data_IF_313690339691
#
_entry.id   IF_313690339691
#
_cell.length_a   1.000
_cell.length_b   1.000
_cell.length_c   1.000
_cell.angle_alpha   90.00
_cell.angle_beta   90.00
_cell.angle_gamma   90.00
#
_symmetry.space_group_name_H-M   'P 1'
#
loop_
_entity.id
_entity.type
_entity.pdbx_description
1 polymer ?
#
# COMPACT_ATOMS: atom_id res chain seq x y z
N UNK A 1 -0.11 -2.44 -30.30
CA UNK A 1 -0.46 -3.54 -30.09
C UNK A 1 -1.30 -4.18 -28.39
N UNK A 2 -2.21 -4.50 -28.28
CA UNK A 2 -2.49 -4.51 -26.71
C UNK A 2 -2.07 -5.31 -26.61
N UNK A 3 -1.39 -5.70 -25.11
CA UNK A 3 -0.60 -6.36 -24.52
C UNK A 3 -1.74 -7.31 -23.94
N UNK A 4 -2.61 -8.35 -23.78
CA UNK A 4 -3.42 -8.97 -23.39
C UNK A 4 -2.50 -9.61 -22.68
N UNK A 5 -2.43 -9.45 -21.72
CA UNK A 5 -2.19 -9.77 -20.38
C UNK A 5 -2.77 -11.39 -20.04
N UNK A 6 -2.58 -12.83 -20.65
CA UNK A 6 -3.64 -14.18 -20.76
C UNK A 6 -2.70 -14.85 -19.16
N UNK A 7 -2.03 -14.25 -18.29
CA UNK A 7 -1.71 -15.25 -17.20
C UNK A 7 -2.45 -14.75 -16.16
N UNK A 8 -3.29 -15.55 -15.28
CA UNK A 8 -4.23 -15.50 -13.97
C UNK A 8 -2.51 -15.19 -12.94
N UNK A 9 -1.99 -13.94 -12.69
CA UNK A 9 -0.78 -14.06 -11.62
C UNK A 9 -0.99 -14.39 -10.50
N UNK A 10 0.12 -15.84 -10.63
CA UNK A 10 0.17 -16.72 -9.45
C UNK A 10 1.07 -16.74 -8.25
N UNK A 11 1.92 -15.49 -9.03
CA UNK A 11 3.46 -15.46 -8.14
C UNK A 11 3.16 -13.93 -7.33
N UNK A 12 3.87 -13.72 -6.09
CA UNK A 12 3.73 -12.44 -5.37
C UNK A 12 5.18 -12.45 -5.56
N UNK A 13 5.43 -11.08 -6.13
CA UNK A 13 7.17 -10.47 -6.35
C UNK A 13 7.32 -9.66 -5.27
N UNK A 14 7.78 -9.79 -4.10
CA UNK A 14 8.46 -9.42 -3.07
C UNK A 14 9.47 -8.51 -3.67
N UNK A 15 9.52 -7.02 -3.06
CA UNK A 15 10.51 -6.33 -3.57
C UNK A 15 10.36 -5.05 -1.98
N UNK A 16 11.66 -4.65 -1.75
CA UNK A 16 11.67 -3.79 -0.58
C UNK A 16 12.55 -2.82 -1.46
N UNK A 17 12.33 -2.02 -1.52
CA UNK A 17 13.94 -0.07 -1.46
C UNK A 17 14.09 0.48 -0.07
N UNK A 18 15.62 0.48 -0.63
CA UNK A 18 15.85 1.55 0.28
C UNK A 18 16.32 2.89 -0.35
N UNK A 19 16.06 3.71 -0.69
CA UNK A 19 16.04 5.15 -1.06
C UNK A 19 17.38 6.25 -0.28
N UNK A 20 17.09 7.32 -0.99
CA UNK A 20 18.24 7.89 -0.89
C UNK A 20 16.94 9.05 -0.06
N UNK A 21 16.10 9.44 -0.28
CA UNK A 21 14.97 10.02 0.66
C UNK A 21 13.23 9.23 -0.63
N UNK A 22 12.17 9.54 -0.27
CA UNK A 22 10.71 9.85 -0.20
C UNK A 22 10.51 10.92 -1.63
N UNK A 23 11.13 11.82 -2.17
CA UNK A 23 10.79 13.07 -3.28
C UNK A 23 11.57 12.18 -4.32
N UNK A 24 10.78 11.40 -5.66
CA UNK A 24 11.23 11.48 -6.49
C UNK A 24 11.97 12.05 -7.25
N UNK A 25 12.15 13.15 -7.20
CA UNK A 25 12.46 14.40 -8.21
C UNK A 25 13.90 14.79 -7.33
N UNK A 26 13.75 13.80 -6.39
CA UNK A 26 15.70 14.24 -6.02
C UNK A 26 16.20 13.08 -5.60
N UNK A 27 15.52 12.44 -5.51
CA UNK A 27 16.22 10.96 -4.81
C UNK A 27 15.75 10.01 -5.35
N UNK A 28 16.86 8.64 -5.73
CA UNK A 28 16.75 7.48 -6.07
C UNK A 28 16.96 6.16 -5.37
N UNK A 29 17.20 5.11 -5.88
CA UNK A 29 17.05 4.08 -5.12
C UNK A 29 18.26 3.57 -5.01
N UNK A 30 18.99 3.01 -3.75
CA UNK A 30 20.44 2.49 -3.02
C UNK A 30 20.74 1.29 -2.99
N UNK A 31 19.15 0.22 -2.53
CA UNK A 31 19.23 -0.78 -2.38
C UNK A 31 18.25 -1.42 -3.22
N UNK A 32 18.12 -2.61 -3.46
CA UNK A 32 17.27 -3.21 -3.91
C UNK A 32 16.84 -5.00 -3.54
N UNK A 33 16.46 -5.47 -2.86
CA UNK A 33 16.06 -6.59 -2.71
C UNK A 33 15.03 -7.53 -3.20
N UNK A 34 15.21 -8.67 -3.72
CA UNK A 34 13.65 -9.36 -4.09
C UNK A 34 13.33 -10.86 -3.66
N UNK A 35 12.13 -11.52 -3.67
CA UNK A 35 12.06 -12.42 -3.06
C UNK A 35 10.78 -12.96 -3.85
N UNK A 36 10.49 -14.14 -4.65
CA UNK A 36 9.13 -14.68 -5.23
C UNK A 36 8.78 -15.82 -4.01
N UNK A 37 7.35 -15.72 -4.11
CA UNK A 37 6.37 -16.95 -3.28
C UNK A 37 5.57 -17.03 -4.49
N UNK A 38 4.21 -17.79 -4.07
CA UNK A 38 3.35 -18.37 -4.29
C UNK A 38 2.08 -17.35 -3.41
N UNK A 39 0.58 -17.41 -3.27
CA UNK A 39 -0.26 -17.11 -3.05
C UNK A 39 -0.26 -17.75 -1.37
N UNK A 40 -0.21 -19.06 -1.34
CA UNK A 40 -0.43 -19.32 -0.31
C UNK A 40 1.29 -19.19 0.49
N UNK A 41 1.87 -18.54 0.53
CA UNK A 41 2.97 -17.85 0.95
C UNK A 41 4.36 -19.09 1.30
N UNK A 42 3.95 -20.77 0.45
CA UNK A 42 5.01 -21.53 0.59
C UNK A 42 5.72 -22.08 -0.06
N UNK A 43 6.43 -21.25 -0.72
CA UNK A 43 7.97 -21.47 -1.77
C UNK A 43 7.87 -20.07 -1.50
N UNK A 44 9.23 -19.85 -1.79
CA UNK A 44 10.25 -19.16 -1.22
C UNK A 44 11.38 -19.21 -1.99
N UNK A 45 11.34 -18.35 -3.04
CA UNK A 45 12.65 -18.13 -3.74
C UNK A 45 13.27 -17.43 -3.76
N UNK A 46 14.40 -16.78 -2.82
CA UNK A 46 14.86 -16.07 -2.47
C UNK A 46 15.78 -15.53 -3.88
N UNK A 47 15.35 -13.96 -3.75
CA UNK A 47 16.23 -13.48 -5.22
C UNK A 47 17.69 -12.28 -4.75
N UNK A 48 18.03 -11.98 -5.72
CA UNK A 48 19.62 -10.76 -5.56
C UNK A 48 18.69 -9.76 -4.48
N UNK A 49 20.04 -9.21 -3.68
CA UNK A 49 20.18 -8.40 -2.58
C UNK A 49 21.29 -7.54 -3.28
N UNK A 50 21.25 -6.12 -3.46
CA UNK A 50 21.63 -5.33 -4.27
C UNK A 50 21.70 -4.28 -4.32
N UNK A 51 22.80 -3.69 -3.04
CA UNK A 51 23.48 -2.17 -2.95
C UNK A 51 24.02 -1.61 -4.41
N UNK A 52 23.16 -0.69 -4.76
CA UNK A 52 23.37 0.61 -5.25
C UNK A 52 24.22 1.29 -6.10
N UNK A 53 25.64 1.55 -6.55
CA UNK A 53 26.66 2.58 -6.59
C UNK A 53 26.04 4.17 -6.47
N UNK A 54 26.17 4.91 -5.65
CA UNK A 54 25.98 6.54 -6.71
C UNK A 54 27.35 7.39 -5.81
N UNK A 55 27.48 8.34 -6.61
CA UNK A 55 28.51 9.21 -6.55
C UNK A 55 28.33 10.30 -4.86
N UNK A 56 29.43 10.71 -4.51
CA UNK A 56 28.86 11.39 -3.26
C UNK A 56 27.70 13.03 -3.39
N UNK A 57 27.95 13.08 -4.31
CA UNK A 57 26.57 14.25 -4.68
C UNK A 57 25.08 13.72 -3.74
N UNK A 58 24.78 12.58 -4.71
CA UNK A 58 23.26 11.66 -4.22
C UNK A 58 23.79 11.73 -2.94
N UNK A 59 24.47 11.27 -1.77
CA UNK A 59 24.80 11.20 -1.12
C UNK A 59 24.66 12.18 0.40
N UNK A 60 25.10 13.44 -0.41
CA UNK A 60 24.71 14.36 0.34
C UNK A 60 23.76 15.19 0.18
N UNK A 61 22.83 14.33 -0.56
CA UNK A 61 21.43 15.51 -0.57
C UNK A 61 20.30 14.34 -0.26
N UNK A 62 21.26 13.22 0.49
CA UNK A 62 19.82 12.53 1.19
C UNK A 62 19.38 13.46 2.23
N UNK A 63 18.16 13.43 2.65
CA UNK A 63 17.37 13.90 3.78
C UNK A 63 17.92 13.08 5.33
N UNK A 64 17.81 13.96 6.38
CA UNK A 64 18.56 13.66 7.51
C UNK A 64 17.83 12.39 7.74
N UNK A 65 16.72 11.85 7.93
CA UNK A 65 15.85 10.74 8.16
C UNK A 65 16.80 9.62 7.48
N UNK A 66 17.11 9.29 6.28
CA UNK A 66 17.73 8.41 5.31
C UNK A 66 18.88 8.26 5.61
N UNK A 67 19.55 9.58 5.48
CA UNK A 67 21.11 9.96 6.22
C UNK A 67 21.30 8.91 7.29
N UNK A 68 20.73 9.12 8.57
CA UNK A 68 20.61 8.05 9.82
C UNK A 68 20.40 6.96 9.64
N UNK A 69 19.29 6.62 9.31
CA UNK A 69 19.30 4.77 9.61
C UNK A 69 20.51 4.43 8.35
N UNK A 70 20.51 4.74 7.21
CA UNK A 70 21.42 4.33 6.76
C UNK A 70 22.55 4.41 6.97
N UNK A 71 23.67 5.35 7.52
CA UNK A 71 24.97 5.31 8.78
C UNK A 71 24.54 4.65 9.52
N UNK A 72 23.50 3.99 10.13
CA UNK A 72 23.03 3.01 10.83
C UNK A 72 23.16 1.57 10.66
N UNK A 73 22.76 1.60 9.48
CA UNK A 73 22.86 0.03 8.97
C UNK A 73 24.00 -0.10 8.12
N UNK A 74 25.12 0.90 8.08
CA UNK A 74 26.35 0.66 7.70
C UNK A 74 26.20 0.99 5.67
N UNK A 75 24.82 0.98 5.17
CA UNK A 75 24.45 1.08 4.24
C UNK A 75 25.17 1.97 3.36
N UNK A 76 25.22 3.16 3.94
CA UNK A 76 26.12 4.75 2.71
C UNK A 76 27.67 3.96 2.80
N UNK A 77 28.57 3.23 3.62
CA UNK A 77 29.29 2.40 3.47
C UNK A 77 29.61 1.51 1.94
N UNK A 78 28.13 0.91 1.91
CA UNK A 78 28.11 -0.11 1.00
C UNK A 78 27.93 0.35 -0.34
N UNK A 79 27.11 1.51 -0.44
CA UNK A 79 26.78 2.47 -1.37
C UNK A 79 28.03 2.80 -1.84
N UNK A 80 29.23 3.33 -1.31
CA UNK A 80 30.38 4.13 -1.54
C UNK A 80 31.54 2.68 -2.43
N UNK A 81 31.33 1.39 -1.99
CA UNK A 81 31.74 0.62 -2.38
C UNK A 81 31.68 -0.31 -4.03
N UNK A 82 29.94 -0.18 -3.12
CA UNK A 82 29.55 -0.89 -4.56
C UNK A 82 30.02 -0.36 -6.38
N UNK A 83 29.84 -1.61 -6.72
CA UNK A 83 30.33 -0.89 -8.26
C UNK A 83 29.13 -1.41 -9.15
N UNK A 84 27.81 -1.66 -8.54
CA UNK A 84 26.89 -1.90 -9.56
C UNK A 84 26.00 -1.03 -10.09
N UNK A 85 25.75 -0.50 -11.36
CA UNK A 85 24.93 0.32 -11.77
C UNK A 85 23.05 0.00 -11.34
N UNK A 86 22.41 1.28 -11.43
CA UNK A 86 21.07 1.08 -11.52
C UNK A 86 20.60 0.06 -12.86
N UNK A 87 21.05 0.31 -13.19
CA UNK A 87 21.08 -0.24 -15.00
C UNK A 87 21.29 -1.55 -14.37
N UNK A 88 22.83 -2.13 -14.15
CA UNK A 88 23.18 -3.16 -13.85
C UNK A 88 22.17 -3.90 -12.78
N UNK A 89 21.98 -3.15 -11.79
CA UNK A 89 20.80 -4.11 -10.68
C UNK A 89 19.38 -4.49 -11.32
N UNK A 90 19.07 -3.27 -11.93
CA UNK A 90 17.58 -3.62 -13.32
C UNK A 90 17.99 -4.98 -13.51
N UNK A 91 18.85 -4.86 -14.11
CA UNK A 91 19.40 -6.17 -15.54
C UNK A 91 19.66 -7.78 -14.51
N UNK A 92 20.16 -7.81 -13.62
CA UNK A 92 19.87 -8.82 -12.24
C UNK A 92 18.60 -9.43 -11.62
N UNK A 93 18.11 -8.39 -11.60
CA UNK A 93 17.05 -8.62 -10.88
C UNK A 93 15.92 -9.25 -11.89
N UNK A 94 15.57 -8.35 -13.29
CA UNK A 94 15.35 -8.92 -14.36
C UNK A 94 15.82 -10.66 -14.94
N UNK A 95 17.06 -10.79 -14.69
CA UNK A 95 17.00 -12.00 -14.93
C UNK A 95 16.99 -12.98 -13.95
N UNK A 96 16.60 -12.56 -13.11
CA UNK A 96 16.38 -13.74 -11.76
C UNK A 96 14.96 -13.89 -11.86
N UNK A 97 13.81 -12.88 -12.39
CA UNK A 97 12.49 -12.86 -12.47
C UNK A 97 12.43 -13.60 -13.86
N UNK A 98 13.09 -13.74 -14.66
CA UNK A 98 12.60 -14.46 -16.12
C UNK A 98 13.14 -16.18 -16.16
N UNK A 99 13.66 -16.67 -14.77
CA UNK A 99 13.67 -18.11 -14.63
C UNK A 99 12.62 -18.19 -13.19
N UNK A 100 12.03 -17.31 -12.69
CA UNK A 100 10.78 -17.55 -11.78
C UNK A 100 9.65 -17.35 -12.08
N UNK A 101 9.24 -16.15 -12.65
CA UNK A 101 7.86 -15.53 -13.04
C UNK A 101 7.68 -15.08 -14.76
N UNK A 102 6.66 -15.65 -15.33
CA UNK A 102 6.40 -15.29 -16.23
C UNK A 102 6.51 -13.83 -16.73
N UNK A 103 6.48 -13.02 -17.24
CA UNK A 103 6.27 -12.05 -18.02
C UNK A 103 4.91 -11.66 -17.55
N UNK A 104 4.21 -10.35 -16.83
CA UNK A 104 3.08 -9.63 -16.65
C UNK A 104 2.62 -10.63 -15.24
N UNK A 105 2.75 -11.68 -14.74
CA UNK A 105 2.60 -12.81 -13.72
C UNK A 105 2.94 -12.88 -12.42
N UNK A 106 3.77 -11.69 -12.34
CA UNK A 106 4.33 -10.90 -10.73
C UNK A 106 3.50 -9.47 -10.33
N UNK A 107 2.89 -10.01 -9.06
CA UNK A 107 2.26 -9.46 -8.49
C UNK A 107 3.20 -8.88 -7.65
N UNK A 108 3.43 -7.38 -7.54
CA UNK A 108 4.46 -6.69 -6.33
C UNK A 108 4.06 -6.68 -5.44
N UNK A 109 4.73 -6.86 -4.19
CA UNK A 109 4.09 -7.48 -2.71
C UNK A 109 5.17 -6.59 -1.71
N UNK A 110 5.02 -6.20 -0.77
CA UNK A 110 5.36 -5.71 0.61
C UNK A 110 5.09 -4.83 1.22
N UNK A 111 5.46 -4.08 2.43
CA UNK A 111 5.00 -3.04 3.19
C UNK A 111 5.37 -1.75 2.57
N UNK A 112 3.75 -0.95 2.37
CA UNK A 112 4.15 0.41 1.85
C UNK A 112 4.57 0.14 0.23
N UNK A 113 4.28 -0.77 -0.12
CA UNK A 113 5.30 -0.86 -1.53
C UNK A 113 4.66 0.02 -2.66
N UNK A 114 3.59 0.48 -2.15
CA UNK A 114 2.92 1.32 -3.49
C UNK A 114 4.22 2.58 -3.68
N UNK A 115 4.99 2.94 -2.60
CA UNK A 115 6.03 3.77 -2.76
C UNK A 115 7.35 3.29 -3.58
N UNK A 116 7.77 2.14 -3.30
CA UNK A 116 8.39 1.33 -4.11
C UNK A 116 8.08 1.45 -5.49
N UNK A 117 6.85 0.94 -5.83
CA UNK A 117 6.13 0.90 -6.97
C UNK A 117 6.87 2.50 -7.61
N UNK A 118 6.36 3.50 -6.96
CA UNK A 118 6.87 4.45 -7.86
C UNK A 118 8.20 4.59 -8.08
N UNK A 119 9.26 4.57 -7.47
CA UNK A 119 10.42 4.43 -7.47
C UNK A 119 10.87 3.45 -8.72
N UNK A 120 10.53 2.31 -9.07
CA UNK A 120 10.33 1.06 -9.81
C UNK A 120 10.13 1.87 -11.25
N UNK A 121 8.51 2.25 -11.25
CA UNK A 121 8.34 3.38 -12.30
C UNK A 121 9.22 4.31 -12.88
N UNK A 122 9.84 4.75 -12.35
CA UNK A 122 11.10 5.90 -12.50
C UNK A 122 11.93 5.43 -13.26
N UNK A 123 13.01 4.65 -12.29
CA UNK A 123 14.16 4.24 -12.50
C UNK A 123 14.44 2.83 -12.86
N UNK A 124 13.47 2.13 -12.99
CA UNK A 124 13.48 0.55 -13.00
C UNK A 124 12.04 0.19 -13.79
N UNK A 125 12.48 0.83 -15.04
CA UNK A 125 11.00 0.98 -16.35
C UNK A 125 10.93 -0.08 -17.15
N UNK A 126 12.24 -1.55 -17.29
CA UNK A 126 12.17 -2.84 -17.89
C UNK A 126 11.73 -3.33 -16.93
N UNK A 127 11.98 -3.47 -15.36
CA UNK A 127 11.39 -4.01 -14.23
C UNK A 127 9.55 -4.16 -13.73
N UNK A 128 9.37 -2.75 -14.08
CA UNK A 128 7.98 -2.48 -14.10
C UNK A 128 7.14 -2.80 -15.68
N UNK A 129 7.66 -2.77 -16.65
CA UNK A 129 7.19 -3.75 -17.58
C UNK A 129 6.48 -4.81 -17.42
N UNK A 130 7.21 -5.67 -16.91
CA UNK A 130 6.88 -6.48 -16.07
C UNK A 130 6.21 -6.84 -15.42
N UNK A 131 5.89 -6.43 -14.46
CA UNK A 131 5.36 -6.81 -13.44
C UNK A 131 3.96 -6.37 -13.46
N UNK A 132 2.83 -7.25 -13.19
CA UNK A 132 1.61 -7.10 -12.75
C UNK A 132 1.37 -5.16 -12.14
N UNK A 133 0.64 -4.84 -12.59
CA UNK A 133 0.13 -3.43 -12.48
C UNK A 133 -0.31 -3.49 -11.06
N UNK A 134 -1.05 -3.97 -10.44
CA UNK A 134 -2.13 -4.55 -9.62
C UNK A 134 -0.57 -4.53 -8.00
N UNK A 135 -0.74 -4.44 -6.84
CA UNK A 135 -0.08 -4.43 -5.78
C UNK A 135 -0.39 -5.18 -4.39
N UNK A 136 0.33 -5.83 -3.98
CA UNK A 136 -0.67 -6.31 -2.58
C UNK A 136 0.73 -5.85 -1.21
N UNK A 137 0.04 -4.67 -1.14
CA UNK A 137 0.25 -3.91 0.17
C UNK A 137 0.21 -4.40 1.71
N UNK A 138 0.90 -5.21 2.32
CA UNK A 138 0.91 -5.75 3.81
C UNK A 138 0.81 -4.53 4.77
N UNK A 139 0.62 -3.28 4.04
CA UNK A 139 0.27 -2.32 5.00
C UNK A 139 -1.26 -1.63 5.40
N UNK A 140 -2.45 -2.03 4.40
CA UNK A 140 -3.68 -1.87 4.17
C UNK A 140 -3.97 -3.26 5.14
N UNK A 141 -3.59 -4.72 5.25
CA UNK A 141 -4.32 -5.56 6.13
C UNK A 141 -3.93 -4.79 7.48
N UNK A 142 -2.57 -4.47 7.68
CA UNK A 142 -2.22 -3.96 9.03
C UNK A 142 -2.94 -3.32 9.32
N UNK A 143 -3.46 -1.86 9.05
CA UNK A 143 -4.21 -0.71 9.58
C UNK A 143 -6.01 -1.08 9.61
N UNK A 144 -6.15 -1.98 8.68
CA UNK A 144 -7.00 -2.88 8.19
C UNK A 144 -7.16 -3.53 10.19
N UNK A 145 -6.75 -4.56 10.42
CA UNK A 145 -6.56 -5.80 11.64
C UNK A 145 -6.11 -4.57 12.82
N UNK A 146 -4.99 -3.13 12.73
CA UNK A 146 -5.06 -2.22 13.77
C UNK A 146 -6.56 -1.56 14.14
N UNK A 147 -7.49 -1.32 13.06
CA UNK A 147 -8.97 -0.87 13.73
C UNK A 147 -10.01 -1.83 14.04
N UNK A 148 -9.76 -3.14 12.71
CA UNK A 148 -11.07 -3.86 13.22
C UNK A 148 -11.03 -4.75 14.27
N UNK A 149 -9.82 -5.70 14.50
CA UNK A 149 -8.81 -6.74 15.43
C UNK A 149 -7.86 -6.36 16.06
N UNK A 150 -7.67 -5.46 17.09
CA UNK A 150 -6.81 -4.74 17.63
C UNK A 150 -6.08 -5.78 18.91
N UNK A 151 -7.26 -7.03 19.21
CA UNK A 151 -6.58 -8.03 20.12
C UNK A 151 -5.71 -8.86 19.22
N UNK A 152 -5.96 -9.08 17.84
CA UNK A 152 -5.57 -9.59 16.96
C UNK A 152 -3.98 -9.28 16.40
N UNK A 153 -4.17 -8.03 16.31
CA UNK A 153 -3.22 -6.72 15.94
C UNK A 153 -2.03 -6.99 17.36
N UNK A 154 -2.09 -6.92 18.48
CA UNK A 154 -1.26 -7.17 19.34
C UNK A 154 -0.22 -8.54 19.62
N UNK A 155 -0.76 -9.25 19.13
CA UNK A 155 -0.18 -10.33 18.33
C UNK A 155 0.64 -10.55 17.26
N UNK A 156 0.58 -9.70 16.40
CA UNK A 156 1.30 -9.93 14.96
C UNK A 156 2.73 -10.11 15.63
N UNK A 157 3.86 -10.46 14.54
CA UNK A 157 5.10 -10.74 14.42
C UNK A 157 5.95 -9.27 14.71
N UNK A 158 6.97 -8.67 15.72
CA UNK A 158 7.48 -7.88 15.57
C UNK A 158 8.51 -7.54 14.92
N UNK A 159 8.62 -6.80 14.19
CA UNK A 159 9.46 -6.24 13.12
C UNK A 159 10.76 -5.69 14.09
N UNK A 160 12.45 -6.54 13.59
CA UNK A 160 13.45 -5.91 13.99
C UNK A 160 13.63 -4.65 13.45
N UNK A 161 13.14 -4.23 12.78
CA UNK A 161 13.67 -2.71 11.86
C UNK A 161 15.08 -2.64 11.61
N UNK A 162 15.63 -3.52 10.99
CA UNK A 162 17.05 -3.63 10.77
C UNK A 162 17.54 -2.63 9.70
N UNK A 163 16.49 -2.09 9.00
CA UNK A 163 16.31 -1.27 7.84
C UNK A 163 17.66 -2.06 6.25
N UNK A 164 17.30 -2.95 6.01
CA UNK A 164 17.65 -3.67 5.01
C UNK A 164 16.78 -4.60 4.32
N UNK A 165 17.00 -4.19 2.79
CA UNK A 165 15.88 -4.34 1.90
C UNK A 165 15.44 -6.27 2.34
N UNK A 166 16.46 -7.09 2.57
CA UNK A 166 16.04 -8.94 2.34
C UNK A 166 15.30 -8.84 3.89
N UNK A 167 15.53 -8.25 4.84
CA UNK A 167 15.21 -8.62 6.21
C UNK A 167 13.62 -8.05 6.10
N UNK A 168 13.50 -7.18 5.69
CA UNK A 168 12.24 -6.28 5.88
C UNK A 168 11.44 -6.95 4.74
N UNK A 169 11.96 -7.75 3.49
CA UNK A 169 11.09 -8.50 3.18
C UNK A 169 10.43 -9.81 4.13
N UNK A 170 11.42 -10.53 4.52
CA UNK A 170 11.37 -11.72 5.30
C UNK A 170 10.11 -11.31 6.08
N UNK A 171 10.32 -10.29 7.27
CA UNK A 171 9.36 -9.89 8.14
C UNK A 171 7.83 -9.29 6.94
N UNK A 172 8.00 -8.94 6.26
CA UNK A 172 6.97 -8.51 5.41
C UNK A 172 6.07 -10.16 5.26
N UNK A 173 6.42 -10.89 4.54
CA UNK A 173 6.14 -12.66 4.26
C UNK A 173 5.28 -12.74 5.71
N UNK A 174 6.50 -13.02 6.64
CA UNK A 174 5.98 -13.18 8.30
C UNK A 174 4.49 -12.60 8.94
N UNK A 175 4.82 -11.12 8.11
CA UNK A 175 3.48 -10.36 8.90
C UNK A 175 2.11 -10.50 8.02
N UNK A 176 2.35 -10.94 6.38
CA UNK A 176 1.00 -11.36 5.86
C UNK A 176 0.69 -12.58 6.24
N UNK A 177 1.53 -13.48 6.14
CA UNK A 177 1.03 -15.17 6.81
C UNK A 177 0.44 -15.39 8.09
N UNK A 178 0.85 -14.46 9.26
CA UNK A 178 0.83 -14.49 10.27
C UNK A 178 -1.62 -13.58 10.21
N UNK A 179 -1.17 -12.25 9.20
CA UNK A 179 -2.88 -11.73 9.11
C UNK A 179 -3.58 -13.31 7.84
N UNK A 180 -2.98 -13.63 7.19
CA UNK A 180 -3.93 -14.67 6.71
C UNK A 180 -4.71 -15.74 7.75
N UNK A 181 -3.50 -16.74 8.56
CA UNK A 181 -3.49 -17.36 9.68
C UNK A 181 -4.93 -17.18 10.27
N UNK A 182 -4.60 -15.88 11.16
CA UNK A 182 -5.18 -15.02 12.48
C UNK A 182 -6.28 -14.01 12.04
N UNK A 183 -6.29 -13.76 11.56
CA UNK A 183 -7.57 -12.60 10.88
C UNK A 183 -8.89 -13.19 10.15
N UNK A 184 -8.84 -13.71 9.31
CA UNK A 184 -9.60 -14.51 8.56
C UNK A 184 -10.36 -15.76 8.89
N UNK A 185 -11.57 -15.94 8.55
CA UNK A 185 -11.98 -16.85 8.69
C UNK A 185 -11.64 -18.73 8.43
N UNK A 186 -11.57 -19.38 9.45
CA UNK A 186 -11.34 -20.81 8.51
C UNK A 186 -12.07 -21.32 7.71
N UNK A 187 -11.61 -21.86 6.76
CA UNK A 187 -12.58 -22.49 5.65
C UNK A 187 -12.81 -21.49 4.04
N UNK A 188 -11.95 -20.50 4.28
CA UNK A 188 -11.86 -19.38 3.31
C UNK A 188 -11.77 -19.91 1.66
N UNK A 189 -12.00 -21.74 1.98
CA UNK A 189 -12.06 -22.25 0.59
C UNK A 189 -13.64 -22.79 0.51
N UNK A 190 -14.20 -22.84 1.90
CA UNK A 190 -15.77 -23.50 1.75
C UNK A 190 -16.66 -22.68 2.40
N UNK A 191 -16.82 -21.30 2.30
CA UNK A 191 -17.66 -20.55 3.53
C UNK A 191 -18.83 -20.26 2.42
N UNK A 192 -20.16 -21.17 2.95
CA UNK A 192 -21.01 -20.77 3.05
C UNK A 192 -21.74 -20.22 4.22
N UNK A 193 -21.95 -18.58 4.14
CA UNK A 193 -22.14 -17.52 5.15
C UNK A 193 -22.15 -17.73 6.76
N UNK A 194 -21.20 -17.58 7.52
CA UNK A 194 -21.38 -16.97 9.05
C UNK A 194 -22.04 -16.31 8.81
N UNK A 195 -23.28 -15.82 9.98
CA UNK A 195 -23.74 -14.81 10.46
C UNK A 195 -22.82 -13.81 11.26
N UNK A 196 -22.72 -12.86 10.30
CA UNK A 196 -22.13 -11.55 10.75
C UNK A 196 -22.89 -10.70 11.88
N UNK A 197 -21.84 -11.13 13.15
CA UNK A 197 -22.32 -10.52 14.51
C UNK A 197 -21.60 -9.40 14.35
N UNK A 198 -22.36 -8.12 14.33
CA UNK A 198 -21.93 -6.87 14.45
C UNK A 198 -21.73 -6.52 15.58
N UNK A 199 -20.11 -7.24 15.93
CA UNK A 199 -19.53 -6.26 17.47
C UNK A 199 -19.57 -4.94 17.11
N UNK A 200 -19.56 -4.05 17.27
CA UNK A 200 -19.66 -2.64 17.19
C UNK A 200 -18.44 -2.30 18.03
N UNK A 201 -17.03 -1.58 16.75
CA UNK A 201 -16.29 -0.98 17.60
C UNK A 201 -16.95 0.02 18.07
N UNK A 202 -16.35 0.51 19.10
CA UNK A 202 -16.59 1.53 19.85
C UNK A 202 -16.37 3.17 19.27
N UNK A 203 -16.77 4.19 19.11
CA UNK A 203 -16.62 4.84 18.41
C UNK A 203 -15.52 5.65 18.62
N UNK A 204 -14.01 4.91 18.06
CA UNK A 204 -12.83 5.45 18.54
C UNK A 204 -12.54 6.41 17.42
N UNK A 205 -12.36 7.68 17.88
CA UNK A 205 -12.12 8.80 16.91
C UNK A 205 -10.39 8.49 15.74
N UNK A 206 -9.58 7.33 16.63
CA UNK A 206 -8.70 6.87 16.42
C UNK A 206 -8.55 6.22 15.09
N UNK A 207 -9.89 5.36 15.07
CA UNK A 207 -10.02 4.45 13.40
C UNK A 207 -10.80 5.43 12.87
N UNK A 208 -11.23 6.57 12.55
CA UNK A 208 -11.42 7.14 11.74
C UNK A 208 -10.73 6.87 10.38
N UNK A 209 -11.52 6.88 9.14
CA UNK A 209 -10.43 7.09 7.81
C UNK A 209 -11.30 7.85 6.67
N UNK A 210 -9.78 8.24 6.17
CA UNK A 210 -10.80 9.60 5.20
C UNK A 210 -10.36 9.02 3.81
N UNK A 211 -11.36 9.19 3.11
CA UNK A 211 -11.66 8.75 1.81
C UNK A 211 -11.11 9.26 0.94
N UNK A 212 -10.71 9.47 0.01
CA UNK A 212 -10.37 10.46 -1.02
C UNK A 212 -10.03 10.65 -2.57
N UNK A 213 -10.94 10.78 -3.26
CA UNK A 213 -10.79 10.89 -4.62
C UNK A 213 -10.72 12.23 -5.59
N UNK A 214 -9.43 12.26 -6.47
CA UNK A 214 -9.47 13.90 -7.30
C UNK A 214 -10.29 13.20 -8.45
N UNK A 215 -10.68 14.33 -9.35
CA UNK A 215 -10.49 13.88 -11.05
C UNK A 215 -9.14 14.46 -11.62
N UNK A 216 -8.81 13.16 -11.97
CA UNK A 216 -7.45 13.16 -13.06
C UNK A 216 -6.30 14.17 -12.60
N UNK A 217 -5.22 13.80 -13.20
CA UNK A 217 -3.83 14.78 -12.71
C UNK A 217 -4.21 15.72 -11.87
N UNK A 218 -4.74 16.40 -12.71
CA UNK A 218 -5.29 17.91 -12.36
C UNK A 218 -5.50 18.40 -11.03
N UNK A 219 -6.25 17.41 -10.02
CA UNK A 219 -7.04 18.04 -8.87
C UNK A 219 -7.94 18.82 -9.02
N UNK A 220 -8.85 18.72 -10.06
CA UNK A 220 -9.62 20.11 -10.58
C UNK A 220 -11.05 19.96 -9.38
N UNK A 221 -11.44 19.11 -8.84
CA UNK A 221 -12.59 18.19 -8.31
C UNK A 221 -11.90 17.62 -7.48
N UNK A 222 -12.36 17.44 -5.83
CA UNK A 222 -11.65 16.91 -4.81
C UNK A 222 -12.67 16.27 -4.04
N UNK A 223 -13.36 14.82 -4.05
CA UNK A 223 -14.42 14.39 -2.80
C UNK A 223 -13.77 13.39 -1.75
N UNK A 224 -14.28 14.10 -0.64
CA UNK A 224 -13.43 13.64 0.66
C UNK A 224 -15.12 13.09 1.29
N UNK A 225 -14.81 11.94 1.42
CA UNK A 225 -15.57 11.33 3.37
C UNK A 225 -14.91 10.75 4.12
N UNK A 226 -15.56 10.70 5.33
CA UNK A 226 -15.10 10.02 6.63
C UNK A 226 -15.75 9.45 6.85
N UNK A 227 -15.13 8.36 7.42
CA UNK A 227 -16.18 7.04 8.04
C UNK A 227 -15.45 6.83 9.51
N UNK A 228 -16.69 6.43 10.30
CA UNK A 228 -15.98 5.75 11.76
C UNK A 228 -15.09 4.32 11.23
N UNK A 229 -14.43 3.91 12.36
CA UNK A 229 -14.09 2.45 12.16
C UNK A 229 -15.03 1.40 11.82
N UNK A 230 -16.14 1.57 11.70
CA UNK A 230 -17.57 0.63 11.26
C UNK A 230 -17.79 1.07 9.51
N UNK A 231 -17.14 1.94 9.58
CA UNK A 231 -17.41 2.23 7.84
C UNK A 231 -18.79 2.89 7.40
N UNK A 232 -19.33 3.49 8.44
CA UNK A 232 -20.69 4.51 8.73
C UNK A 232 -20.05 5.80 7.98
N UNK A 233 -20.56 6.49 7.20
CA UNK A 233 -20.27 7.81 6.98
C UNK A 233 -20.77 8.44 7.58
N UNK A 234 -19.67 9.74 8.23
CA UNK A 234 -20.08 10.26 9.79
C UNK A 234 -19.93 11.51 8.70
N UNK A 235 -19.49 12.27 7.29
CA UNK A 235 -19.36 13.11 6.92
C UNK A 235 -18.83 13.56 5.75
N UNK A 236 -18.90 14.05 4.62
CA UNK A 236 -18.39 14.07 3.22
C UNK A 236 -18.43 16.08 2.83
N UNK A 237 -17.31 16.14 1.99
CA UNK A 237 -17.36 17.36 1.17
C UNK A 237 -16.50 16.90 -0.52
N UNK A 238 -17.50 17.85 -0.76
CA UNK A 238 -17.13 17.90 -2.29
C UNK A 238 -16.67 19.96 -2.97
N UNK A 239 -15.37 19.84 -3.47
CA UNK A 239 -14.68 20.82 -3.76
C UNK A 239 -14.24 20.56 -5.37
N UNK A 240 -14.30 22.22 -5.25
CA UNK A 240 -14.07 22.54 -7.23
C UNK A 240 -13.18 22.99 -6.79
N UNK A 241 -12.02 23.04 -6.79
CA UNK A 241 -10.52 23.31 -6.88
C UNK A 241 -10.50 24.60 -7.84
N UNK A 242 -11.01 24.85 -9.13
CA UNK A 242 -10.98 25.93 -10.06
C UNK A 242 -11.72 27.50 -9.49
N UNK A 243 -12.46 26.97 -8.28
CA UNK A 243 -12.53 28.29 -7.95
C UNK A 243 -11.55 29.20 -7.10
N UNK A 244 -11.94 30.39 -7.50
CA UNK A 244 -11.22 31.29 -7.08
C UNK A 244 -10.94 32.07 -5.36
N UNK A 245 -11.71 30.93 -4.55
CA UNK A 245 -11.79 30.99 -3.19
C UNK A 245 -11.12 29.65 -2.25
N UNK A 246 -10.62 30.14 -1.04
CA UNK A 246 -10.19 29.54 -0.34
C UNK A 246 -10.61 27.78 0.11
N UNK A 247 -10.85 27.17 -1.61
CA UNK A 247 -10.97 25.58 -0.81
C UNK A 247 -10.22 24.73 -0.67
N UNK A 248 -9.17 24.99 -0.36
CA UNK A 248 -7.84 24.71 0.05
C UNK A 248 -7.58 24.49 1.91
N UNK A 249 -8.17 26.08 2.53
CA UNK A 249 -8.72 26.09 3.97
C UNK A 249 -9.98 25.60 4.33
N UNK A 250 -11.02 25.27 3.59
CA UNK A 250 -12.49 24.54 3.75
C UNK A 250 -11.65 23.13 3.72
N UNK A 251 -11.27 22.50 2.78
CA UNK A 251 -10.28 21.01 3.07
C UNK A 251 -9.68 20.76 4.40
N UNK A 252 -9.32 21.84 4.92
CA UNK A 252 -8.13 21.29 6.18
C UNK A 252 -8.52 21.71 7.19
N UNK A 253 -9.75 22.80 7.12
CA UNK A 253 -11.11 22.74 8.23
C UNK A 253 -11.84 22.18 8.31
N UNK A 254 -12.35 21.18 6.98
CA UNK A 254 -12.79 20.23 7.27
C UNK A 254 -12.26 18.94 8.33
N UNK A 255 -10.62 18.48 7.70
CA UNK A 255 -10.33 17.07 8.41
C UNK A 255 -10.15 17.38 9.72
N UNK A 256 -10.40 19.13 10.09
CA UNK A 256 -9.76 19.15 11.47
C UNK A 256 -10.80 18.66 12.66
N UNK A 257 -12.35 18.98 12.29
CA UNK A 257 -13.23 19.15 12.50
C UNK A 257 -13.87 17.59 12.81
N UNK A 258 -13.28 16.63 11.64
CA UNK A 258 -13.83 15.20 11.27
C UNK A 258 -12.46 14.47 12.25
N UNK A 259 -10.98 14.66 12.01
CA UNK A 259 -10.20 13.84 12.60
C UNK A 259 -10.13 14.64 13.60
N UNK A 260 -10.38 13.35 14.69
CA UNK A 260 -10.18 14.13 16.29
C UNK A 260 -8.74 14.03 16.97
N UNK A 261 -8.01 13.08 16.05
CA UNK A 261 -6.57 12.62 16.38
C UNK A 261 -5.58 12.95 15.12
N UNK A 262 -4.98 13.99 15.24
CA UNK A 262 -3.85 14.12 14.12
C UNK A 262 -3.14 12.91 13.93
N UNK A 263 -2.82 12.24 12.73
CA UNK A 263 -2.03 11.21 12.06
C UNK A 263 -2.73 10.06 12.46
N UNK A 264 -3.97 9.99 13.21
CA UNK A 264 -4.45 8.65 13.17
C UNK A 264 -5.33 7.58 12.18
N UNK A 265 -5.81 8.72 11.19
CA UNK A 265 -6.34 8.31 9.95
C UNK A 265 -5.90 8.14 8.78
N UNK A 266 -5.81 7.04 8.21
CA UNK A 266 -5.34 6.80 7.36
C UNK A 266 -5.97 7.05 5.78
N UNK A 267 -5.22 7.54 4.85
CA UNK A 267 -6.03 7.98 3.67
C UNK A 267 -6.67 6.12 2.61
N UNK A 268 -8.25 6.47 2.52
CA UNK A 268 -8.55 5.03 1.97
C UNK A 268 -9.13 5.18 0.52
N UNK A 269 -8.99 3.86 -0.21
CA UNK A 269 -9.72 4.10 -1.83
C UNK A 269 -9.45 2.83 -2.81
N UNK A 270 -9.92 3.08 -3.86
CA UNK A 270 -8.77 1.85 -4.75
C UNK A 270 -7.86 2.83 -5.01
N UNK A 271 -7.07 1.99 -5.69
CA UNK A 271 -5.80 2.17 -6.35
C UNK A 271 -5.34 3.97 -5.33
N UNK A 272 -5.28 3.77 -4.25
CA UNK A 272 -4.61 4.92 -3.71
C UNK A 272 -3.54 5.27 -3.26
N UNK A 273 -2.66 6.18 -3.99
CA UNK A 273 -1.22 6.04 -3.80
C UNK A 273 -1.07 7.50 -3.82
N UNK A 274 -0.59 7.88 -2.50
CA UNK A 274 -0.57 9.14 -2.59
C UNK A 274 0.93 9.88 -2.34
N UNK A 275 0.96 10.80 -3.61
CA UNK A 275 2.54 11.29 -3.66
C UNK A 275 2.66 12.87 -2.16
N UNK A 276 3.65 11.85 -1.28
CA UNK A 276 3.29 12.61 0.13
C UNK A 276 4.46 13.62 -0.42
N UNK A 277 5.15 13.56 -0.91
CA UNK A 277 6.18 14.46 -1.03
C UNK A 277 5.81 15.20 -1.62
N UNK A 278 4.77 15.58 -2.47
CA UNK A 278 3.95 16.28 -3.50
C UNK A 278 3.37 16.86 -2.41
N UNK A 279 2.72 16.26 -1.92
CA UNK A 279 1.57 16.74 -0.80
C UNK A 279 2.18 17.94 0.41
N UNK A 280 3.36 17.18 0.76
CA UNK A 280 4.61 18.03 2.00
C UNK A 280 4.75 19.26 1.24
N UNK A 281 4.46 19.34 -0.45
CA UNK A 281 5.28 21.29 -0.60
C UNK A 281 4.01 21.91 -1.42
N UNK A 282 2.72 21.25 -1.52
CA UNK A 282 1.64 21.61 -1.93
C UNK A 282 0.52 21.69 -1.17
N UNK A 283 0.26 20.88 0.09
CA UNK A 283 -0.58 20.72 0.88
C UNK A 283 -0.10 20.39 2.45
N UNK A 284 0.80 20.86 2.83
CA UNK A 284 1.45 20.16 4.03
C UNK A 284 0.44 19.96 5.06
N UNK A 285 -0.85 21.00 5.43
CA UNK A 285 -1.80 21.08 6.75
C UNK A 285 -2.30 20.05 6.43
N UNK A 286 -2.97 19.67 5.06
CA UNK A 286 -3.95 18.32 5.11
C UNK A 286 -2.66 17.04 5.63
N UNK A 287 -1.59 16.74 4.91
CA UNK A 287 -0.70 15.60 5.10
C UNK A 287 -0.49 15.78 6.84
N UNK A 288 -0.34 16.80 7.53
CA UNK A 288 0.11 16.84 8.84
C UNK A 288 -1.57 16.27 9.31
N UNK A 289 -2.76 16.47 8.95
CA UNK A 289 -3.94 15.40 9.58
C UNK A 289 -4.24 14.01 9.36
N UNK A 290 -3.61 13.65 8.54
CA UNK A 290 -3.57 11.94 7.98
C UNK A 290 -2.41 11.08 8.32
N UNK A 291 -2.65 10.35 8.70
CA UNK A 291 -1.38 8.86 8.81
C UNK A 291 -0.88 8.75 8.01
N UNK A 292 0.31 8.27 8.11
CA UNK A 292 1.35 8.07 7.35
C UNK A 292 0.89 6.80 6.16
N UNK A 293 0.48 5.82 6.49
CA UNK A 293 0.12 4.36 6.02
C UNK A 293 -1.59 4.92 5.10
N UNK A 294 -1.69 4.32 4.10
CA UNK A 294 -2.91 4.15 3.25
C UNK A 294 -3.69 2.90 3.48
N UNK A 295 -4.88 3.03 3.06
CA UNK A 295 -5.51 1.46 2.55
C UNK A 295 -5.91 1.29 1.24
N UNK A 296 -5.33 0.88 0.55
CA UNK A 296 -5.98 0.20 -0.98
C UNK A 296 -6.81 -0.88 -1.09
N UNK A 297 -8.12 -0.57 -1.37
CA UNK A 297 -9.08 -1.35 -0.84
C UNK A 297 -8.77 -2.52 -2.17
N UNK A 298 -7.93 -2.51 -3.14
CA UNK A 298 -8.19 -3.02 -4.70
C UNK A 298 -6.94 -4.41 -3.79
N UNK A 299 -6.09 -4.50 -2.33
CA UNK A 299 -5.58 -5.46 -2.09
C UNK A 299 -6.44 -6.57 -1.79
N UNK A 300 -7.41 -6.34 -1.63
CA UNK A 300 -8.31 -7.48 -0.71
C UNK A 300 -9.05 -7.89 -2.13
N UNK A 301 -9.62 -7.15 -2.94
CA UNK A 301 -9.71 -7.80 -4.36
C UNK A 301 -8.14 -8.64 -5.08
N UNK A 302 -7.72 -8.29 -4.92
CA UNK A 302 -6.22 -9.12 -5.34
C UNK A 302 -6.19 -10.78 -4.48
N UNK A 303 -6.01 -9.98 -3.25
CA UNK A 303 -5.82 -11.41 -2.45
C UNK A 303 -7.19 -11.99 -2.62
N UNK A 304 -8.59 -12.22 -2.74
CA UNK A 304 -9.81 -12.77 -2.38
C UNK A 304 -9.77 -13.21 -3.51
N UNK A 305 -9.41 -12.75 -4.94
CA UNK A 305 -9.27 -13.51 -5.80
C UNK A 305 -8.58 -14.84 -5.87
N UNK A 306 -7.53 -15.39 -4.98
CA UNK A 306 -7.23 -16.24 -4.60
C UNK A 306 -7.54 -16.94 -3.75
N UNK A 307 -7.28 -16.28 -2.43
CA UNK A 307 -7.50 -16.92 -1.48
C UNK A 307 -9.43 -17.62 -1.72
N UNK A 308 -10.38 -16.67 -1.44
CA UNK A 308 -12.09 -16.83 -1.01
C UNK A 308 -12.49 -16.45 -2.78
N UNK A 309 -12.02 -17.40 -3.81
CA UNK A 309 -12.65 -16.95 -5.15
C UNK A 309 -14.18 -16.92 -4.28
N UNK A 310 -15.12 -17.51 -3.88
CA UNK A 310 -16.52 -17.13 -3.94
C UNK A 310 -16.83 -16.11 -3.39
N UNK A 311 -16.09 -15.63 -2.20
CA UNK A 311 -17.09 -13.98 -2.02
C UNK A 311 -16.19 -12.84 -2.74
N UNK A 312 -15.12 -13.30 -3.32
CA UNK A 312 -14.63 -12.10 -4.91
C UNK A 312 -15.80 -12.31 -5.31
N UNK A 313 -16.14 -13.80 -6.38
CA UNK A 313 -17.02 -13.25 -7.00
C UNK A 313 -18.58 -13.30 -6.91
N UNK A 314 -18.92 -12.84 -5.47
CA UNK A 314 -20.03 -12.80 -5.06
C UNK A 314 -20.37 -10.98 -4.37
N UNK A 315 -18.86 -10.27 -4.58
CA UNK A 315 -18.41 -8.90 -4.24
C UNK A 315 -19.62 -7.61 -4.96
N UNK A 316 -19.80 -6.74 -4.47
CA UNK A 316 -20.45 -6.01 -5.26
C UNK A 316 -19.82 -5.52 -6.25
N UNK A 317 -20.57 -5.40 -7.37
CA UNK A 317 -19.86 -4.99 -8.88
C UNK A 317 -20.30 -3.15 -9.04
N UNK A 318 -19.06 -2.60 -8.42
CA UNK A 318 -19.40 -1.01 -8.46
C UNK A 318 -19.37 -0.45 -10.25
N UNK A 319 -20.02 0.11 -10.52
CA UNK A 319 -20.35 0.47 -11.39
C UNK A 319 -20.15 1.74 -11.76
N UNK A 320 -18.23 2.00 -12.22
CA UNK A 320 -17.60 3.06 -12.29
C UNK A 320 -18.17 3.88 -13.12
N UNK A 321 -18.76 5.08 -13.31
CA UNK A 321 -18.23 5.92 -14.22
C UNK A 321 -17.39 6.74 -14.36
N UNK A 322 -16.05 7.12 -14.70
CA UNK A 322 -14.46 7.56 -14.28
C UNK A 322 -14.78 8.59 -13.97
N UNK A 323 -16.05 9.59 -14.23
CA UNK A 323 -16.63 11.08 -14.17
C UNK A 323 -17.05 11.08 -12.77
N UNK A 324 -17.47 10.38 -12.26
CA UNK A 324 -18.38 10.28 -10.76
C UNK A 324 -17.24 9.74 -10.02
N UNK A 325 -16.64 10.58 -9.00
CA UNK A 325 -15.59 10.47 -7.92
C UNK A 325 -16.59 9.56 -6.38
N UNK A 326 -17.96 10.64 -6.62
CA UNK A 326 -18.82 10.27 -5.31
C UNK A 326 -19.14 8.87 -5.58
N UNK A 327 -19.37 8.28 -6.73
CA UNK A 327 -20.01 6.93 -7.19
C UNK A 327 -18.86 6.05 -6.59
N UNK A 328 -17.73 5.94 -7.21
CA UNK A 328 -16.64 5.39 -6.96
C UNK A 328 -16.07 5.32 -5.61
N UNK A 329 -15.85 6.68 -4.75
CA UNK A 329 -15.52 6.49 -3.09
C UNK A 329 -16.63 5.46 -2.86
N UNK A 330 -17.99 5.81 -2.61
CA UNK A 330 -18.99 5.31 -2.08
C UNK A 330 -19.32 3.74 -2.58
N UNK A 331 -18.90 3.68 -3.48
CA UNK A 331 -18.77 2.10 -3.92
C UNK A 331 -17.58 1.26 -3.45
N UNK A 332 -16.39 2.01 -2.74
CA UNK A 332 -15.37 1.82 -2.69
C UNK A 332 -15.48 1.05 -1.02
N UNK A 333 -16.09 2.21 -0.29
CA UNK A 333 -17.04 2.24 1.39
C UNK A 333 -17.75 1.11 1.07
N UNK A 334 -18.24 0.46 0.38
CA UNK A 334 -19.34 -0.81 0.23
C UNK A 334 -19.01 -2.12 0.04
N UNK A 335 -17.32 -1.92 -1.04
CA UNK A 335 -16.95 -3.08 -1.00
C UNK A 335 -16.30 -3.41 -0.11
N UNK A 336 -15.28 -2.33 1.29
CA UNK A 336 -14.65 -2.62 1.87
C UNK A 336 -15.55 -3.12 3.31
N UNK A 337 -16.84 -2.71 3.28
CA UNK A 337 -17.40 -3.28 3.80
C UNK A 337 -18.12 -4.71 3.86
N UNK A 338 -18.39 -4.92 2.56
CA UNK A 338 -18.51 -6.40 2.22
C UNK A 338 -17.62 -7.27 2.41
N UNK A 339 -16.23 -6.62 2.54
CA UNK A 339 -15.09 -7.40 2.79
C UNK A 339 -14.93 -7.93 4.27
N UNK A 340 -15.24 -6.46 5.43
CA UNK A 340 -15.09 -6.90 6.30
C UNK A 340 -15.92 -8.02 7.12
N UNK A 341 -17.49 -8.03 6.62
CA UNK A 341 -18.24 -9.03 6.92
C UNK A 341 -18.34 -10.34 6.57
N UNK A 342 -17.70 -10.26 5.47
CA UNK A 342 -17.47 -12.42 4.79
C UNK A 342 -16.11 -12.96 4.87
N UNK A 343 -15.08 -11.96 5.39
CA UNK A 343 -13.77 -12.20 5.19
C UNK A 343 -12.91 -12.19 6.56
N UNK A 344 -13.34 -11.43 7.47
CA UNK A 344 -12.53 -10.81 8.84
C UNK A 344 -13.28 -11.31 9.82
N UNK A 345 -12.57 -12.18 10.70
CA UNK A 345 -13.37 -12.70 12.04
C UNK A 345 -13.07 -11.36 12.93
N UNK A 346 -14.09 -11.92 13.78
CA UNK A 346 -14.88 -10.84 15.24
C UNK A 346 -13.38 -11.09 15.59
N UNK A 347 -13.23 -9.89 16.67
CA UNK A 347 -12.62 -9.83 17.98
C UNK A 347 -13.16 -10.36 19.14
N UNK A 348 -14.16 -10.26 19.00
CA UNK A 348 -15.73 -11.08 20.17
C UNK A 348 -15.57 -12.96 20.11
N UNK A 349 -14.34 -13.22 19.33
CA UNK A 349 -14.44 -15.07 19.01
C UNK A 349 -13.13 -15.42 19.51
#
# INVERSE_FOLDING_TARGET
>A
MAMTNDCDPNLLVWIDLEMSGLDLNVHTIVEIAIAVTDFHLKTFLEGPDIVIHHEQDVLDRMNDWSREQHTKSGLIDLIRQSRVSLYDAETIVLDFLKQHCPFGCGILAGNSVFVDRWFIEKYMTRLNAILHPSIVDCSTLKELTLRWQPIRYTKRPHKQMMHRARDDIKESINELNHYRQHNFYLGWHSIRYPPYVSAPVLSNPRTHLVWLKTDTDQMNHVYVIITDGNLNILNDLYLDMNSKCNQYSSLVGFLHRNILVNRSSPICGQRVHIDRARLERVAPEFLACCHYRSIDVDVLNVLCRRWAKQVYENRPIIQTDSNDLVTELKGSIQLLQYYRANVFKSDLL
#
